data_IF_733087810841
#
_entry.id   IF_733087810841
#
_cell.length_a   1.000
_cell.length_b   1.000
_cell.length_c   1.000
_cell.angle_alpha   90.00
_cell.angle_beta   90.00
_cell.angle_gamma   90.00
#
_symmetry.space_group_name_H-M   'P 1'
#
loop_
_entity.id
_entity.type
_entity.pdbx_description
1 polymer ?
#
# COMPACT_ATOMS: atom_id res chain seq x y z
N UNK A 1 4.47 -35.29 -12.53
CA UNK A 1 4.12 -33.91 -11.78
C UNK A 1 4.78 -32.70 -12.39
N UNK A 2 4.31 -31.70 -12.96
CA UNK A 2 4.65 -30.97 -13.75
C UNK A 2 4.64 -29.47 -12.67
N UNK A 3 4.90 -28.90 -12.08
CA UNK A 3 4.62 -27.68 -11.06
C UNK A 3 4.89 -26.56 -12.22
N UNK A 4 3.44 -26.05 -12.75
CA UNK A 4 3.37 -25.02 -13.80
C UNK A 4 3.43 -23.94 -12.76
N UNK A 5 4.43 -23.00 -12.86
CA UNK A 5 4.46 -21.63 -12.37
C UNK A 5 3.92 -20.77 -13.34
N UNK A 6 2.56 -20.64 -12.31
CA UNK A 6 1.48 -19.64 -13.29
C UNK A 6 2.29 -18.19 -13.60
N UNK A 7 2.24 -17.68 -14.41
CA UNK A 7 2.87 -16.41 -15.20
C UNK A 7 2.40 -14.83 -13.82
N UNK A 8 2.53 -14.61 -12.73
CA UNK A 8 1.88 -13.92 -12.24
C UNK A 8 1.62 -12.41 -12.65
N UNK A 9 0.33 -12.47 -13.47
CA UNK A 9 0.18 -11.00 -13.92
C UNK A 9 0.36 -9.94 -13.33
N UNK A 10 0.53 -8.70 -13.87
CA UNK A 10 0.72 -7.25 -12.74
C UNK A 10 -0.80 -6.82 -12.16
N UNK A 11 -1.71 -7.85 -12.14
CA UNK A 11 -2.84 -7.57 -11.23
C UNK A 11 -2.59 -8.49 -10.42
N UNK A 12 -2.30 -9.32 -10.00
CA UNK A 12 -2.00 -10.06 -9.05
C UNK A 12 -1.39 -9.72 -7.89
N UNK A 13 -0.75 -8.41 -8.58
CA UNK A 13 0.14 -7.65 -7.41
C UNK A 13 -0.58 -6.76 -6.85
N UNK A 14 -1.64 -6.46 -7.41
CA UNK A 14 -2.36 -5.02 -6.28
C UNK A 14 -2.94 -5.64 -5.10
N UNK A 15 -2.52 -4.47 -4.23
CA UNK A 15 -3.00 -4.54 -2.62
C UNK A 15 -4.47 -3.72 -2.80
N UNK A 16 -4.93 -5.28 -1.99
CA UNK A 16 -6.57 -5.05 -1.70
C UNK A 16 -6.57 -4.42 -0.38
N UNK A 17 -6.43 -3.48 0.33
CA UNK A 17 -6.57 -3.09 2.17
C UNK A 17 -8.10 -3.97 2.86
N UNK A 18 -8.54 -4.91 1.84
CA UNK A 18 -9.52 -5.56 2.23
C UNK A 18 -8.65 -7.17 2.53
N UNK A 19 -7.27 -7.68 2.39
CA UNK A 19 -6.81 -8.44 3.23
C UNK A 19 -6.16 -8.01 4.04
N UNK A 20 -5.70 -9.20 4.91
CA UNK A 20 -5.24 -9.06 6.36
C UNK A 20 -3.83 -8.40 5.81
N UNK A 21 -3.12 -7.63 7.50
CA UNK A 21 -2.26 -6.80 6.90
C UNK A 21 -0.70 -7.45 6.97
N UNK A 22 -0.93 -8.97 7.53
CA UNK A 22 -0.08 -9.84 6.96
C UNK A 22 0.54 -10.37 5.87
N UNK A 23 -0.77 -10.28 4.54
CA UNK A 23 -0.89 -10.32 3.72
C UNK A 23 -0.43 -9.40 2.43
N UNK A 24 -0.99 -8.43 2.81
CA UNK A 24 -0.25 -6.52 2.03
C UNK A 24 1.26 -6.42 2.52
N UNK A 25 1.94 -7.46 3.47
CA UNK A 25 3.09 -7.11 4.20
C UNK A 25 4.12 -8.36 3.29
N UNK A 26 3.50 -9.90 3.33
CA UNK A 26 4.13 -10.28 2.23
C UNK A 26 4.35 -10.35 0.89
N UNK A 27 3.25 -9.37 0.24
CA UNK A 27 3.01 -8.63 -1.18
C UNK A 27 4.42 -7.94 -1.24
N UNK A 28 4.65 -7.11 -0.45
CA UNK A 28 5.39 -6.05 -0.33
C UNK A 28 6.93 -6.61 -1.04
N UNK A 29 6.91 -7.97 -0.48
CA UNK A 29 8.23 -8.98 -0.58
C UNK A 29 8.85 -9.01 -2.15
N UNK A 30 7.38 -9.52 -3.32
CA UNK A 30 7.36 -9.54 -4.26
C UNK A 30 8.09 -8.65 -5.18
N UNK A 31 8.38 -7.31 -4.82
CA UNK A 31 9.05 -6.31 -5.32
C UNK A 31 7.89 -5.31 -6.52
N UNK A 32 6.91 -5.82 -6.86
CA UNK A 32 5.98 -5.37 -7.38
C UNK A 32 4.25 -5.12 -6.55
N UNK A 33 4.53 -5.36 -5.50
CA UNK A 33 3.18 -4.80 -4.81
C UNK A 33 2.51 -3.23 -5.18
N UNK A 34 1.31 -2.99 -5.51
CA UNK A 34 1.19 -1.69 -5.38
C UNK A 34 -0.73 -1.37 -5.23
N UNK A 35 -0.88 -0.26 -4.91
CA UNK A 35 -2.25 0.08 -4.29
C UNK A 35 -2.59 1.79 -5.70
N UNK A 36 -3.66 2.01 -5.05
CA UNK A 36 -4.21 3.17 -6.16
C UNK A 36 -5.40 4.18 -4.74
N UNK A 37 -4.83 5.22 -5.10
CA UNK A 37 -5.16 6.64 -4.58
C UNK A 37 -5.72 7.21 -5.35
N UNK A 38 -7.22 7.92 -5.31
CA UNK A 38 -7.36 9.30 -5.39
C UNK A 38 -6.75 10.57 -5.10
N UNK A 39 -5.71 10.93 -5.99
CA UNK A 39 -5.16 12.78 -5.04
C UNK A 39 -6.25 13.90 -5.44
N UNK A 40 -5.48 14.30 -4.76
CA UNK A 40 -6.51 16.15 -4.51
C UNK A 40 -6.72 16.63 -5.45
N UNK A 41 -6.27 16.20 -7.41
CA UNK A 41 -6.77 16.49 -8.13
C UNK A 41 -7.96 15.63 -8.98
N UNK A 42 -8.33 15.01 -8.17
CA UNK A 42 -9.42 14.31 -8.46
C UNK A 42 -8.47 12.88 -9.93
N UNK A 43 -7.37 12.56 -9.35
CA UNK A 43 -6.57 11.79 -10.32
C UNK A 43 -6.50 10.48 -10.04
N UNK A 44 -6.83 9.44 -10.41
CA UNK A 44 -6.07 8.16 -9.59
C UNK A 44 -5.04 7.87 -10.05
N UNK A 45 -4.28 7.64 -8.96
CA UNK A 45 -2.84 7.62 -9.35
C UNK A 45 -2.30 5.88 -8.35
N UNK A 46 -1.26 5.63 -9.34
CA UNK A 46 -0.65 4.01 -8.60
C UNK A 46 0.17 4.22 -7.74
N UNK A 47 0.82 3.68 -6.81
CA UNK A 47 1.91 3.74 -5.84
C UNK A 47 2.40 2.12 -5.58
N UNK A 48 3.13 1.89 -6.51
CA UNK A 48 4.28 0.82 -5.62
C UNK A 48 4.51 0.66 -3.87
N UNK A 49 4.42 -0.34 -3.33
CA UNK A 49 4.74 -0.31 -2.15
C UNK A 49 6.03 -1.09 -1.87
N UNK A 50 7.24 -0.57 -1.48
CA UNK A 50 8.52 -0.91 -1.01
C UNK A 50 8.59 -1.68 0.08
N UNK A 51 8.35 -0.96 0.99
CA UNK A 51 8.36 -1.74 2.60
C UNK A 51 7.13 -1.01 3.02
N UNK A 52 6.77 -2.20 3.83
CA UNK A 52 5.56 -2.00 5.14
C UNK A 52 5.92 -2.97 6.28
N UNK A 53 5.40 -2.67 7.16
CA UNK A 53 5.04 -3.17 8.60
C UNK A 53 3.74 -3.71 9.24
N UNK A 54 3.57 -4.77 9.53
CA UNK A 54 2.07 -4.81 10.31
C UNK A 54 2.31 -4.25 11.66
N UNK A 55 1.39 -3.48 12.10
CA UNK A 55 0.92 -2.85 13.50
C UNK A 55 -0.62 -3.47 14.16
N UNK A 56 -0.30 -3.31 15.58
CA UNK A 56 -1.36 -3.42 16.56
C UNK A 56 -2.55 -2.28 16.31
N UNK A 57 -3.40 -2.32 15.11
CA UNK A 57 -4.28 -1.30 14.96
C UNK A 57 -5.85 -2.02 14.26
N UNK A 58 -7.03 -1.84 14.66
CA UNK A 58 -7.75 -2.28 13.30
C UNK A 58 -9.08 -0.93 13.11
N UNK A 59 -9.40 -0.93 11.86
CA UNK A 59 -9.92 0.02 11.67
C UNK A 59 -11.06 -0.37 10.33
N UNK A 60 -11.43 0.59 9.05
CA UNK A 60 -12.13 0.15 8.61
C UNK A 60 -11.40 0.02 7.15
N UNK A 61 -11.58 -1.32 6.31
CA UNK A 61 -10.37 -1.65 5.57
C UNK A 61 -10.06 -0.15 4.17
N UNK A 62 -8.83 -0.20 4.30
CA UNK A 62 -8.47 0.56 3.29
C UNK A 62 -8.27 2.60 3.84
N UNK A 63 -9.00 2.28 5.08
CA UNK A 63 -8.83 3.98 5.95
C UNK A 63 -7.44 4.20 6.24
N UNK A 64 -7.16 5.27 6.25
CA UNK A 64 -5.87 6.30 6.57
C UNK A 64 -6.06 6.68 7.78
N UNK A 65 -5.29 5.82 9.20
CA UNK A 65 -5.38 5.82 10.23
C UNK A 65 -4.67 7.09 10.97
N UNK A 66 -3.47 7.03 10.24
CA UNK A 66 -2.65 7.37 10.69
C UNK A 66 -1.22 8.56 9.54
N UNK A 67 -0.86 9.34 9.59
CA UNK A 67 0.12 10.14 8.98
C UNK A 67 0.91 10.81 9.48
N UNK A 68 2.47 10.56 9.36
CA UNK A 68 3.65 10.62 9.89
C UNK A 68 4.76 10.82 9.68
N UNK A 69 5.94 11.10 10.09
CA UNK A 69 7.30 11.04 10.26
C UNK A 69 7.80 9.67 9.69
N UNK A 70 7.14 8.75 10.54
CA UNK A 70 7.65 6.88 10.60
C UNK A 70 6.73 6.48 9.18
N UNK A 71 5.47 7.12 8.60
CA UNK A 71 5.07 6.60 7.81
C UNK A 71 3.48 7.07 7.47
N UNK A 72 2.65 5.94 7.11
CA UNK A 72 0.91 5.96 6.68
C UNK A 72 0.31 4.70 7.22
N UNK A 73 -0.13 4.69 8.11
CA UNK A 73 -1.18 3.77 8.64
C UNK A 73 -2.00 3.34 7.88
N UNK A 74 -2.59 2.42 7.42
CA UNK A 74 -3.92 1.81 6.68
C UNK A 74 -4.57 0.78 7.42
N UNK A 75 -5.46 0.99 7.62
CA UNK A 75 -6.41 -0.09 8.25
C UNK A 75 -6.55 -1.44 7.05
N UNK A 76 -6.47 -2.59 7.31
CA UNK A 76 -7.00 -3.78 6.55
C UNK A 76 -8.05 -4.60 7.16
N UNK A 77 -8.24 -5.71 6.21
CA UNK A 77 -9.35 -6.56 6.71
C UNK A 77 -9.09 -7.39 8.39
N UNK A 78 -7.82 -7.64 8.25
CA UNK A 78 -7.53 -7.53 9.77
C UNK A 78 -5.91 -7.04 9.86
N UNK A 79 -6.20 -6.45 11.27
CA UNK A 79 -5.12 -5.73 11.57
C UNK A 79 -5.00 -4.44 11.11
N UNK A 80 -3.63 -3.82 10.56
CA UNK A 80 -3.14 -2.70 10.07
C UNK A 80 -1.57 -2.45 9.39
N UNK A 81 -1.75 -1.92 8.37
CA UNK A 81 -0.33 -1.52 8.01
C UNK A 81 0.51 -0.57 7.94
N UNK A 82 1.66 -0.17 8.56
CA UNK A 82 2.27 1.03 7.78
C UNK A 82 2.93 0.65 7.00
N UNK A 83 2.68 1.50 6.32
CA UNK A 83 3.61 1.58 4.62
C UNK A 83 4.78 2.72 5.60
N UNK A 84 5.97 2.19 5.01
CA UNK A 84 7.02 3.06 5.27
C UNK A 84 8.09 3.23 3.85
N UNK A 85 8.07 3.29 3.15
CA UNK A 85 8.94 3.19 1.63
C UNK A 85 8.04 2.79 0.77
N UNK A 86 7.88 3.72 -0.11
CA UNK A 86 6.83 3.73 -1.67
C UNK A 86 7.18 4.20 -2.11
N UNK A 87 6.98 4.16 -4.13
CA UNK A 87 7.27 4.56 -4.65
C UNK A 87 6.06 5.21 -5.67
N UNK A 88 5.54 6.30 -6.03
CA UNK A 88 4.51 7.10 -6.38
C UNK A 88 5.02 6.84 -8.23
N UNK A 89 3.89 6.30 -9.16
CA UNK A 89 4.22 6.42 -10.55
C UNK A 89 5.03 7.57 -11.27
N UNK A 90 5.75 8.04 -12.11
CA UNK A 90 7.20 8.62 -12.31
C UNK A 90 7.92 9.17 -11.64
N UNK A 91 7.87 8.59 -10.18
CA UNK A 91 8.62 9.16 -9.19
C UNK A 91 9.71 7.63 -8.34
N UNK A 92 11.18 8.38 -7.90
CA UNK A 92 11.93 7.73 -6.92
C UNK A 92 11.15 7.20 -5.62
N UNK A 93 11.93 5.98 -5.10
CA UNK A 93 11.56 5.46 -4.10
C UNK A 93 11.61 6.84 -2.86
N UNK A 94 10.66 6.98 -2.12
CA UNK A 94 10.62 8.02 -0.93
C UNK A 94 9.90 7.52 0.64
N UNK A 95 9.92 7.73 1.42
CA UNK A 95 9.43 7.44 2.64
C UNK A 95 7.98 7.91 2.33
N UNK A 96 6.89 6.46 2.94
CA UNK A 96 5.60 7.09 3.30
C UNK A 96 5.09 8.58 3.30
N UNK A 97 5.80 8.92 4.56
CA UNK A 97 5.45 10.15 5.43
C UNK A 97 5.76 11.08 4.39
N UNK A 98 6.77 11.25 3.91
CA UNK A 98 7.37 12.79 2.53
C UNK A 98 6.37 12.08 1.36
N UNK A 99 6.05 11.31 1.41
CA UNK A 99 4.61 11.38 -0.02
C UNK A 99 3.48 11.99 0.06
N UNK A 100 2.85 11.05 1.55
CA UNK A 100 1.99 11.54 2.12
C UNK A 100 1.61 13.27 2.15
N UNK A 101 2.58 13.91 2.48
CA UNK A 101 2.88 15.37 2.46
C UNK A 101 2.04 15.90 1.10
N UNK A 102 2.90 15.36 -0.08
CA UNK A 102 2.71 16.05 -1.64
C UNK A 102 1.48 15.24 -2.04
N UNK A 103 1.02 14.06 -1.48
CA UNK A 103 -0.05 13.38 -2.45
C UNK A 103 -1.42 14.21 -2.03
N UNK A 104 -1.51 14.53 -0.82
CA UNK A 104 -2.53 15.01 -0.44
C UNK A 104 -3.87 13.62 -0.48
N UNK A 105 -3.57 12.56 0.65
CA UNK A 105 -4.46 11.88 0.74
C UNK A 105 -5.43 11.97 1.15
N UNK A 106 -6.46 10.70 0.53
CA UNK A 106 -7.77 11.00 1.08
C UNK A 106 -7.84 10.21 2.00
N UNK A 107 -8.85 10.30 3.24
CA UNK A 107 -9.68 9.29 4.00
C UNK A 107 -9.07 8.50 3.99
N UNK A 108 -9.62 7.33 2.90
CA UNK A 108 -9.42 5.99 2.07
C UNK A 108 -8.46 5.75 0.73
N UNK A 109 -7.75 4.79 1.30
CA UNK A 109 -6.89 4.19 -0.08
C UNK A 109 -7.97 2.99 -0.82
N UNK A 110 -7.59 2.92 -2.26
CA UNK A 110 -8.17 1.33 -2.75
C UNK A 110 -7.47 0.64 -3.29
#
# INVERSE_FOLDING_TARGET
MVTHAAKLEPAELQIHFTMSARHVVALTRLESAWFTYTGGNSSVMRVRVVSAVEVDANGEPGSVMQVGRDGVVVACGDRAVRLVTVQPAGKSEMSAGAWANGARLPASLA
#
